data_IF_296100361116
#
_entry.id   IF_296100361116
#
_cell.length_a   1.000
_cell.length_b   1.000
_cell.length_c   1.000
_cell.angle_alpha   90.00
_cell.angle_beta   90.00
_cell.angle_gamma   90.00
#
_symmetry.space_group_name_H-M   'P 1'
#
loop_
_entity.id
_entity.type
_entity.pdbx_description
1 polymer ?
#
# COMPACT_ATOMS: atom_id res chain seq x y z
N UNK A 1 19.08 -25.66 36.90
CA UNK A 1 18.25 -24.25 37.02
C UNK A 1 19.24 -23.18 36.63
N UNK A 2 19.20 -22.76 35.80
CA UNK A 2 20.16 -21.44 35.32
C UNK A 2 20.16 -21.04 33.43
N UNK A 3 19.16 -21.77 32.74
CA UNK A 3 19.37 -20.74 31.34
C UNK A 3 17.59 -20.48 31.11
N UNK A 4 17.51 -19.76 31.95
CA UNK A 4 15.67 -19.18 31.74
C UNK A 4 16.06 -17.55 31.45
N UNK A 5 16.92 -16.94 31.52
CA UNK A 5 16.86 -15.82 31.61
C UNK A 5 17.06 -14.73 30.89
N UNK A 6 17.82 -15.88 29.53
CA UNK A 6 18.28 -14.81 28.04
C UNK A 6 17.43 -15.12 26.83
N UNK A 7 16.47 -15.76 27.42
CA UNK A 7 15.06 -15.94 26.41
C UNK A 7 13.96 -15.79 27.25
N UNK A 8 13.70 -14.91 27.92
CA UNK A 8 12.35 -14.75 28.73
C UNK A 8 11.61 -13.25 27.70
N UNK A 9 12.96 -13.20 26.44
CA UNK A 9 12.11 -11.44 26.30
C UNK A 9 11.96 -12.05 24.52
N UNK A 10 12.10 -13.01 24.10
CA UNK A 10 11.86 -13.75 22.68
C UNK A 10 10.67 -14.46 22.73
N UNK A 11 10.62 -15.23 23.80
CA UNK A 11 8.69 -15.71 24.20
C UNK A 11 7.84 -15.13 23.92
N UNK A 12 7.95 -13.59 23.98
CA UNK A 12 6.58 -12.60 23.99
C UNK A 12 6.61 -11.86 23.05
N UNK A 13 7.45 -12.17 21.99
CA UNK A 13 7.03 -11.43 20.46
C UNK A 13 5.64 -12.46 19.71
N UNK A 14 4.42 -12.00 19.76
CA UNK A 14 3.42 -12.07 19.51
C UNK A 14 3.40 -11.76 18.20
N UNK A 15 3.47 -12.50 16.97
CA UNK A 15 2.87 -12.08 15.62
C UNK A 15 1.66 -12.40 15.06
N UNK A 16 0.84 -12.93 15.84
CA UNK A 16 -0.40 -13.79 15.87
C UNK A 16 -1.51 -12.28 15.67
N UNK A 17 -2.57 -12.77 15.19
CA UNK A 17 -3.25 -11.28 14.82
C UNK A 17 -4.35 -12.18 15.81
N UNK A 18 -5.09 -11.11 17.14
CA UNK A 18 -5.37 -11.71 18.05
C UNK A 18 -7.12 -11.08 17.47
N UNK A 19 -7.66 -12.49 17.71
CA UNK A 19 -9.64 -11.58 17.64
C UNK A 19 -9.63 -10.65 18.70
N UNK A 20 -10.31 -9.53 18.27
CA UNK A 20 -10.53 -8.85 19.53
C UNK A 20 -12.18 -9.05 19.87
N UNK A 21 -12.75 -9.35 19.47
CA UNK A 21 -14.15 -9.56 19.39
C UNK A 21 -14.93 -10.82 18.38
N UNK A 22 -15.75 -11.93 18.94
CA UNK A 22 -16.40 -12.66 18.12
C UNK A 22 -17.94 -12.63 17.94
N UNK A 23 -18.42 -12.50 16.40
CA UNK A 23 -19.36 -12.55 16.12
C UNK A 23 -19.95 -13.33 15.08
N UNK A 24 -21.15 -14.23 15.16
CA UNK A 24 -21.55 -14.96 14.04
C UNK A 24 -22.37 -14.26 13.25
N UNK A 25 -22.32 -14.87 11.70
CA UNK A 25 -22.32 -14.13 10.49
C UNK A 25 -22.70 -15.13 9.23
N UNK A 26 -24.57 -15.33 8.94
CA UNK A 26 -24.46 -16.34 8.00
C UNK A 26 -24.02 -18.28 8.98
N UNK A 27 -24.09 -18.02 9.99
CA UNK A 27 -23.18 -19.12 10.95
C UNK A 27 -21.85 -19.62 11.20
N UNK A 28 -21.36 -18.72 10.19
CA UNK A 28 -20.10 -18.95 10.22
C UNK A 28 -18.89 -17.71 11.60
N UNK A 29 -18.65 -18.26 12.50
CA UNK A 29 -17.97 -17.62 12.90
C UNK A 29 -17.04 -16.63 12.64
N UNK A 30 -17.28 -14.97 12.55
CA UNK A 30 -15.97 -14.00 12.25
C UNK A 30 -15.48 -13.29 13.41
N UNK A 31 -14.24 -13.23 13.22
CA UNK A 31 -13.37 -12.54 14.50
C UNK A 31 -13.35 -11.40 13.94
N UNK A 32 -13.67 -10.16 14.57
CA UNK A 32 -12.95 -8.67 14.45
C UNK A 32 -11.13 -8.97 14.92
N UNK A 33 -10.32 -9.07 14.21
CA UNK A 33 -9.00 -8.96 14.43
C UNK A 33 -8.44 -7.29 14.78
N UNK A 34 -7.53 -7.29 15.35
CA UNK A 34 -6.75 -6.33 15.74
C UNK A 34 -6.44 -5.03 14.52
N UNK A 35 -6.13 -5.93 13.35
CA UNK A 35 -5.85 -5.02 12.03
C UNK A 35 -7.11 -4.48 11.87
N UNK A 36 -8.23 -4.94 11.89
CA UNK A 36 -10.06 -4.21 11.55
C UNK A 36 -10.05 -3.09 12.31
N UNK A 37 -9.69 -2.97 13.49
CA UNK A 37 -9.20 -2.00 14.24
C UNK A 37 -8.28 -1.22 14.22
N UNK A 38 -7.52 -1.39 13.33
CA UNK A 38 -5.92 -0.17 13.35
C UNK A 38 -6.61 0.51 11.92
N UNK A 39 -6.84 -0.46 10.96
CA UNK A 39 -7.84 -0.20 9.56
C UNK A 39 -8.85 1.17 9.86
N UNK A 40 -9.66 1.10 10.84
CA UNK A 40 -10.81 1.91 11.19
C UNK A 40 -10.12 3.16 11.57
N UNK A 41 -8.76 2.96 12.99
CA UNK A 41 -8.60 4.23 13.30
C UNK A 41 -7.65 4.79 11.98
N UNK A 42 -7.01 4.17 11.14
CA UNK A 42 -6.47 4.72 10.07
C UNK A 42 -7.42 5.57 8.99
N UNK A 43 -8.34 4.60 9.00
CA UNK A 43 -9.35 5.19 8.14
C UNK A 43 -10.08 6.85 8.42
N UNK A 44 -10.15 6.65 9.78
CA UNK A 44 -11.38 7.82 10.70
C UNK A 44 -9.98 8.76 11.27
N UNK A 45 -8.93 8.83 11.13
CA UNK A 45 -7.52 9.85 10.66
C UNK A 45 -7.25 10.60 9.47
N UNK A 46 -7.55 9.48 8.30
CA UNK A 46 -7.60 10.41 6.29
C UNK A 46 -8.46 11.09 6.67
N UNK A 47 -9.84 10.56 7.25
CA UNK A 47 -11.06 10.92 7.14
C UNK A 47 -11.14 12.38 7.66
N UNK A 48 -10.97 12.55 8.85
CA UNK A 48 -10.77 13.99 9.81
C UNK A 48 -9.83 14.76 9.30
N UNK A 49 -8.72 14.80 8.74
CA UNK A 49 -7.78 15.25 8.19
C UNK A 49 -8.67 15.75 6.70
N UNK A 50 -9.14 14.85 6.09
CA UNK A 50 -10.04 15.50 4.60
C UNK A 50 -11.25 16.91 4.59
N UNK A 51 -11.71 16.70 6.07
CA UNK A 51 -13.05 16.88 6.36
C UNK A 51 -12.28 18.52 6.74
N UNK A 52 -10.93 18.34 7.93
CA UNK A 52 -10.21 20.08 7.83
C UNK A 52 -9.54 20.43 6.67
N UNK A 53 -8.91 19.50 6.26
CA UNK A 53 -8.71 20.27 4.76
C UNK A 53 -9.77 20.96 3.63
N UNK A 54 -10.77 20.35 3.87
CA UNK A 54 -11.51 20.55 2.90
C UNK A 54 -12.51 21.94 3.50
N UNK A 55 -12.20 22.19 4.43
CA UNK A 55 -13.19 22.97 5.13
C UNK A 55 -12.30 24.54 5.47
N UNK A 56 -10.62 24.18 5.54
CA UNK A 56 -9.55 25.02 4.92
C UNK A 56 -9.57 25.98 3.88
N UNK A 57 -9.77 24.75 3.04
CA UNK A 57 -10.13 24.97 1.55
C UNK A 57 -11.11 26.13 0.82
N UNK A 58 -12.03 25.64 1.81
CA UNK A 58 -13.50 26.39 1.49
C UNK A 58 -13.14 27.64 1.44
N UNK A 59 -12.40 28.09 2.73
CA UNK A 59 -11.75 29.69 2.67
C UNK A 59 -10.72 30.11 2.02
N UNK A 60 -10.22 29.49 1.01
CA UNK A 60 -8.87 29.58 0.19
C UNK A 60 -8.51 30.64 0.11
N UNK A 61 -7.73 31.77 0.45
CA UNK A 61 -7.13 33.06 -0.14
C UNK A 61 -6.30 32.77 -1.88
N UNK A 62 -6.15 33.84 -2.07
CA UNK A 62 -5.19 33.38 -3.45
C UNK A 62 -3.95 34.04 -3.02
N UNK A 63 -3.04 34.00 -1.83
CA UNK A 63 -1.84 33.88 -1.40
C UNK A 63 -2.31 32.66 -0.18
N UNK A 64 -1.56 31.56 -0.41
CA UNK A 64 -1.71 30.95 0.50
C UNK A 64 -1.02 30.80 2.46
N UNK A 65 -1.73 30.62 2.81
CA UNK A 65 -0.90 30.92 4.08
C UNK A 65 -1.27 29.82 5.27
N UNK A 66 0.10 29.37 6.04
CA UNK A 66 -0.72 28.49 6.61
C UNK A 66 -0.56 26.75 6.59
N UNK A 67 -1.80 26.45 6.94
CA UNK A 67 -2.44 25.44 6.74
C UNK A 67 -2.45 24.88 5.36
N UNK A 68 -3.20 25.91 4.88
CA UNK A 68 -3.42 26.08 3.02
C UNK A 68 -2.49 25.78 2.45
N UNK A 69 -1.32 26.26 2.55
CA UNK A 69 -0.28 26.29 1.95
C UNK A 69 0.52 24.70 1.97
N UNK A 70 0.38 24.17 3.35
CA UNK A 70 0.67 22.77 3.36
C UNK A 70 -0.36 21.94 2.48
N UNK A 71 -1.40 22.00 2.85
CA UNK A 71 -2.14 21.03 1.33
C UNK A 71 -2.17 21.60 0.30
N UNK A 72 -1.83 22.36 -0.12
CA UNK A 72 -1.73 22.79 -1.68
C UNK A 72 -0.59 22.08 -1.88
N UNK A 73 0.52 22.41 -1.26
CA UNK A 73 1.87 21.86 -1.88
C UNK A 73 1.87 19.87 -1.64
N UNK A 74 0.75 19.31 -0.32
CA UNK A 74 0.84 18.03 -1.15
C UNK A 74 0.05 17.69 -2.24
N UNK A 75 -1.26 18.25 -2.41
CA UNK A 75 -2.03 18.08 -3.69
C UNK A 75 -0.98 18.34 -4.82
N UNK A 76 -0.47 19.39 -4.63
CA UNK A 76 0.61 19.88 -5.96
C UNK A 76 1.98 19.10 -6.46
N UNK A 77 1.95 18.32 -5.26
CA UNK A 77 3.04 17.13 -4.75
C UNK A 77 2.77 15.90 -6.15
N UNK A 78 1.58 15.33 -5.54
CA UNK A 78 1.07 13.85 -5.75
C UNK A 78 0.28 14.47 -7.41
N UNK A 79 -0.15 15.30 -7.42
CA UNK A 79 -0.49 16.01 -9.08
C UNK A 79 0.87 15.54 -9.62
N UNK A 80 1.91 16.16 -9.50
CA UNK A 80 3.10 16.43 -10.23
C UNK A 80 3.78 14.97 -10.29
N UNK A 81 3.46 14.21 -9.51
CA UNK A 81 3.86 12.55 -9.40
C UNK A 81 2.98 11.46 -10.50
N UNK A 82 1.62 11.79 -10.58
CA UNK A 82 0.92 11.69 -11.39
C UNK A 82 1.09 12.06 -12.73
N UNK A 83 1.22 13.33 -13.34
CA UNK A 83 1.59 14.03 -14.53
C UNK A 83 2.49 13.15 -15.31
N UNK A 84 3.73 13.37 -14.59
CA UNK A 84 4.88 12.36 -15.33
C UNK A 84 4.95 10.89 -15.86
N UNK A 85 4.06 9.97 -15.07
CA UNK A 85 4.02 8.34 -16.19
C UNK A 85 2.46 8.36 -16.41
N UNK A 86 1.76 9.48 -16.37
CA UNK A 86 0.19 9.05 -16.84
C UNK A 86 -0.36 10.07 -17.87
N UNK A 87 0.71 11.26 -17.81
CA UNK A 87 0.80 12.11 -19.15
C UNK A 87 -0.81 12.66 -19.09
N UNK A 88 -1.56 12.75 -20.56
CA UNK A 88 -2.94 12.92 -21.16
C UNK A 88 -4.19 12.41 -20.05
N UNK A 89 -3.47 11.30 -19.24
CA UNK A 89 -4.78 10.60 -18.88
C UNK A 89 -4.35 10.93 -17.19
N UNK A 90 -3.48 11.79 -17.02
CA UNK A 90 -3.30 12.05 -15.38
C UNK A 90 -4.70 12.62 -14.59
N UNK A 91 -5.57 13.66 -15.18
CA UNK A 91 -6.62 13.87 -14.53
C UNK A 91 -7.40 13.40 -13.84
N UNK A 92 -7.83 12.15 -14.56
CA UNK A 92 -8.57 11.38 -14.27
C UNK A 92 -8.27 9.91 -13.17
N UNK A 93 -7.04 10.39 -12.52
CA UNK A 93 -6.49 9.28 -11.95
C UNK A 93 -5.60 10.02 -10.70
N UNK A 94 -5.91 11.37 -11.02
CA UNK A 94 -5.30 12.10 -9.30
C UNK A 94 -5.49 11.79 -8.07
N UNK A 95 -7.25 11.53 -8.15
CA UNK A 95 -8.12 11.22 -6.87
C UNK A 95 -7.98 10.06 -6.56
N UNK A 96 -7.84 8.94 -7.40
CA UNK A 96 -7.50 7.89 -6.74
C UNK A 96 -6.33 7.01 -6.93
N UNK A 97 -4.89 8.17 -7.18
CA UNK A 97 -3.67 7.11 -7.13
C UNK A 97 -3.25 7.91 -5.86
N UNK A 98 -3.62 10.02 -5.52
CA UNK A 98 -3.41 10.26 -4.32
C UNK A 98 -4.17 9.63 -3.36
N UNK A 99 -5.56 8.81 -2.94
CA UNK A 99 -6.35 8.17 -2.16
C UNK A 99 -5.75 7.10 -1.61
N UNK A 100 -5.04 5.91 -2.85
CA UNK A 100 -4.01 5.31 -1.95
C UNK A 100 -2.93 5.17 -1.72
N UNK A 101 -2.26 6.56 -2.67
CA UNK A 101 -0.60 7.21 -1.72
C UNK A 101 -1.06 7.47 -0.38
N UNK A 102 -2.04 8.24 -0.10
CA UNK A 102 -2.28 8.56 1.46
C UNK A 102 -2.64 7.52 2.45
N UNK A 103 -3.55 6.94 1.68
CA UNK A 103 -3.73 5.35 2.69
C UNK A 103 -2.71 4.52 2.85
N UNK A 104 -2.14 4.08 1.85
CA UNK A 104 -1.28 2.94 1.89
C UNK A 104 0.35 3.89 3.08
N UNK A 105 0.27 5.30 2.54
CA UNK A 105 1.27 6.16 3.66
C UNK A 105 0.89 6.10 4.95
N UNK A 106 -0.41 6.80 5.36
CA UNK A 106 -0.30 6.77 6.72
C UNK A 106 -0.55 4.98 7.14
N UNK A 107 -1.11 3.89 7.01
CA UNK A 107 -1.01 2.80 7.59
C UNK A 107 0.50 1.86 7.35
N UNK A 108 1.51 2.78 6.69
CA UNK A 108 2.93 2.41 7.17
C UNK A 108 3.27 2.80 8.41
N UNK A 109 3.00 4.21 7.96
CA UNK A 109 3.21 5.29 9.39
C UNK A 109 2.50 4.97 10.38
N UNK A 110 2.02 4.72 10.58
CA UNK A 110 0.40 3.97 12.16
C UNK A 110 1.50 2.94 12.78
N UNK A 111 2.98 2.54 12.21
CA UNK A 111 3.44 1.41 13.28
C UNK A 111 4.72 2.57 13.93
N UNK A 112 5.06 3.87 13.27
CA UNK A 112 5.68 4.25 14.33
C UNK A 112 4.52 4.61 16.02
N UNK A 113 3.34 4.80 15.67
CA UNK A 113 2.58 5.24 16.65
C UNK A 113 1.71 3.78 17.58
N UNK A 114 3.20 2.79 17.59
CA UNK A 114 3.07 1.53 17.84
C UNK A 114 1.61 0.96 17.95
N UNK A 115 1.32 1.00 16.85
CA UNK A 115 -0.27 0.18 15.99
C UNK A 115 0.43 -0.74 15.21
N UNK A 116 -0.34 -1.54 14.87
CA UNK A 116 0.43 -2.95 14.18
C UNK A 116 -0.35 -1.91 12.85
N UNK A 117 0.60 -1.99 11.48
CA UNK A 117 0.44 -1.15 10.62
C UNK A 117 -0.47 -2.53 9.50
N UNK A 118 -1.63 -1.44 9.14
CA UNK A 118 -2.90 -2.22 8.22
C UNK A 118 -1.83 -3.50 7.03
N UNK A 119 -0.80 -2.63 6.93
CA UNK A 119 -0.54 -3.46 5.78
C UNK A 119 0.69 -4.85 5.56
N UNK A 120 0.95 -4.67 7.40
CA UNK A 120 1.67 -6.03 8.00
C UNK A 120 0.17 -7.25 7.54
N UNK A 121 -0.56 -7.24 7.09
CA UNK A 121 -1.71 -8.27 6.85
C UNK A 121 -1.80 -8.45 5.78
N UNK A 122 -1.88 -9.50 4.80
CA UNK A 122 -1.91 -10.04 3.66
C UNK A 122 -3.40 -9.87 3.45
N UNK A 123 -4.35 -9.85 4.26
CA UNK A 123 -5.53 -9.33 3.71
C UNK A 123 -5.78 -7.98 3.69
N UNK A 124 -5.22 -7.26 3.78
CA UNK A 124 -5.07 -5.98 3.47
C UNK A 124 -4.61 -5.77 2.11
N UNK A 125 -3.34 -6.11 1.89
CA UNK A 125 -2.36 -5.57 0.81
C UNK A 125 -3.05 -6.65 -0.52
N UNK A 126 -3.19 -7.74 -0.72
CA UNK A 126 -4.40 -8.25 -1.60
C UNK A 126 -5.32 -7.56 -2.00
N UNK A 127 -6.21 -7.22 -1.66
CA UNK A 127 -7.46 -6.75 -1.96
C UNK A 127 -7.01 -5.71 -2.96
N UNK A 128 -5.84 -4.78 -2.32
CA UNK A 128 -5.16 -3.31 -2.90
C UNK A 128 -4.69 -3.76 -4.57
N UNK A 129 -4.07 -4.64 -4.68
CA UNK A 129 -3.34 -5.26 -5.64
C UNK A 129 -4.57 -5.79 -6.47
N UNK A 130 -5.36 -6.50 -5.85
CA UNK A 130 -6.60 -6.85 -6.85
C UNK A 130 -7.49 -5.72 -7.88
N UNK A 131 -7.50 -4.40 -7.02
CA UNK A 131 -7.92 -3.20 -7.34
C UNK A 131 -7.14 -2.98 -8.39
N UNK A 132 -6.30 -2.46 -8.09
CA UNK A 132 -5.38 -2.43 -9.33
C UNK A 132 -5.03 -2.81 -10.39
N UNK A 133 -5.51 -4.60 -10.43
CA UNK A 133 -5.37 -5.60 -11.19
C UNK A 133 -6.89 -5.20 -12.52
N UNK A 134 -8.10 -5.04 -11.45
CA UNK A 134 -9.23 -4.75 -12.25
C UNK A 134 -9.33 -3.25 -12.55
N UNK A 135 -8.77 -2.33 -12.17
CA UNK A 135 -8.34 -1.24 -13.25
C UNK A 135 -7.71 -1.21 -14.03
N UNK A 136 -6.10 -1.97 -14.01
CA UNK A 136 -6.07 -1.97 -15.29
C UNK A 136 -6.17 -3.01 -16.34
N UNK A 137 -7.43 -4.20 -16.00
CA UNK A 137 -7.88 -4.50 -17.24
C UNK A 137 -9.57 -3.88 -18.17
N UNK A 138 -9.95 -2.91 -16.90
CA UNK A 138 -11.35 -2.18 -17.22
C UNK A 138 -10.65 -1.04 -18.00
N UNK A 139 -8.99 -0.78 -17.71
CA UNK A 139 -8.24 0.42 -18.76
C UNK A 139 -8.32 -0.14 -20.11
N UNK A 140 -7.80 -1.38 -20.11
CA UNK A 140 -7.23 -1.83 -21.34
C UNK A 140 -8.29 -2.35 -22.34
N UNK A 141 -9.36 -2.97 -21.66
CA UNK A 141 -10.70 -3.44 -22.70
C UNK A 141 -11.60 -1.85 -22.95
N UNK A 142 -11.21 -0.77 -22.60
CA UNK A 142 -11.81 0.62 -22.73
C UNK A 142 -11.26 1.38 -24.08
N UNK A 143 -9.52 0.97 -23.83
CA UNK A 143 -8.90 1.96 -24.67
C UNK A 143 -8.79 1.10 -25.70
N UNK A 144 -7.84 -0.12 -25.36
CA UNK A 144 -7.52 -0.88 -26.90
C UNK A 144 -8.90 -1.85 -27.50
N UNK A 145 -8.61 -1.84 -28.43
CA UNK A 145 -9.30 -2.63 -29.34
C UNK A 145 -9.28 -4.48 -28.67
N UNK A 146 -9.97 -4.89 -28.69
CA UNK A 146 -9.98 -6.55 -28.58
C UNK A 146 -9.00 -7.48 -29.15
N UNK A 147 -8.89 -7.32 -30.56
CA UNK A 147 -7.78 -7.44 -31.46
C UNK A 147 -6.42 -7.08 -31.23
N UNK A 148 -6.41 -6.00 -30.64
CA UNK A 148 -4.70 -5.69 -30.14
C UNK A 148 -4.09 -6.17 -28.90
N UNK A 149 -5.58 -6.24 -28.17
CA UNK A 149 -5.12 -7.26 -26.76
C UNK A 149 -5.05 -8.29 -27.07
N UNK A 150 -5.55 -9.40 -28.19
CA UNK A 150 -4.99 -11.18 -28.26
C UNK A 150 -3.90 -10.52 -29.16
N UNK A 151 -3.67 -9.98 -30.17
CA UNK A 151 -2.14 -9.71 -30.91
C UNK A 151 -0.72 -9.36 -29.65
N UNK A 152 -1.31 -8.55 -28.61
CA UNK A 152 -0.62 -8.15 -27.48
C UNK A 152 -0.10 -9.75 -26.79
N UNK A 153 -1.14 -10.18 -26.28
CA UNK A 153 -0.67 -11.44 -25.28
C UNK A 153 0.02 -12.78 -26.15
N UNK A 154 -0.22 -13.01 -27.27
CA UNK A 154 0.57 -13.54 -28.33
C UNK A 154 2.09 -13.38 -28.90
N UNK A 155 2.17 -11.86 -28.55
CA UNK A 155 3.82 -11.06 -28.98
C UNK A 155 4.49 -12.49 -28.20
N UNK A 156 5.37 -12.37 -29.01
CA UNK A 156 6.28 -11.70 -30.08
C UNK A 156 6.11 -12.46 -31.14
N UNK A 157 5.34 -13.35 -31.62
CA UNK A 157 4.97 -14.54 -32.45
C UNK A 157 3.79 -14.20 -33.11
N UNK A 158 3.38 -14.72 -34.26
CA UNK A 158 2.35 -14.41 -34.95
C UNK A 158 1.35 -14.69 -34.11
N UNK A 159 0.01 -14.55 -34.22
CA UNK A 159 -1.42 -15.41 -33.64
C UNK A 159 -1.57 -16.38 -33.80
N UNK A 160 -1.26 -17.09 -35.11
CA UNK A 160 -1.42 -18.64 -35.18
C UNK A 160 -0.50 -19.40 -34.29
N UNK A 161 0.37 -19.16 -33.72
CA UNK A 161 1.03 -19.90 -32.71
C UNK A 161 1.36 -19.18 -31.21
N UNK A 162 0.09 -19.62 -30.46
CA UNK A 162 0.16 -19.45 -29.20
C UNK A 162 0.87 -19.41 -28.35
N UNK A 163 2.07 -19.95 -28.46
CA UNK A 163 3.04 -20.31 -27.54
C UNK A 163 3.35 -19.50 -25.99
N UNK A 164 3.32 -18.09 -26.23
CA UNK A 164 3.64 -17.57 -25.26
C UNK A 164 2.02 -17.01 -24.65
N UNK A 165 0.91 -17.44 -25.12
CA UNK A 165 -0.54 -17.10 -24.40
C UNK A 165 -0.38 -17.64 -22.73
N UNK A 166 0.10 -18.59 -22.80
CA UNK A 166 0.59 -19.05 -21.65
C UNK A 166 1.60 -18.63 -20.23
N UNK A 167 2.25 -18.07 -20.92
CA UNK A 167 3.03 -17.52 -20.63
C UNK A 167 2.90 -15.39 -20.66
N UNK A 168 2.57 -15.04 -21.24
CA UNK A 168 1.49 -13.57 -20.57
C UNK A 168 0.27 -13.54 -19.85
N UNK A 169 -0.13 -15.17 -19.84
CA UNK A 169 -1.42 -14.84 -19.12
C UNK A 169 -0.93 -15.13 -17.25
N UNK A 170 0.49 -15.89 -17.40
CA UNK A 170 0.83 -15.93 -16.30
C UNK A 170 1.77 -14.61 -15.58
N UNK A 171 1.98 -14.12 -16.00
CA UNK A 171 2.80 -12.90 -16.18
C UNK A 171 1.44 -11.77 -15.82
N UNK A 172 0.17 -11.68 -16.41
CA UNK A 172 -1.06 -10.99 -16.12
C UNK A 172 -1.27 -11.25 -14.39
N UNK A 173 -1.76 -12.84 -14.10
CA UNK A 173 -1.90 -13.52 -13.13
C UNK A 173 -1.07 -12.54 -11.64
N UNK A 174 0.24 -12.63 -12.57
CA UNK A 174 1.31 -12.48 -11.29
C UNK A 174 1.66 -10.68 -11.20
N UNK A 175 1.13 -9.98 -11.39
CA UNK A 175 0.99 -8.58 -11.64
C UNK A 175 -0.25 -8.54 -10.19
N UNK A 176 -0.74 -8.51 -9.67
CA UNK A 176 -1.46 -8.20 -8.45
C UNK A 176 -0.91 -8.78 -7.74
N UNK A 177 0.23 -10.46 -7.50
CA UNK A 177 0.28 -10.87 -6.25
C UNK A 177 1.86 -10.38 -6.33
N UNK A 178 2.64 -10.21 -7.04
CA UNK A 178 3.41 -9.25 -6.91
C UNK A 178 3.76 -7.87 -6.01
N UNK A 179 2.44 -7.35 -6.69
CA UNK A 179 2.50 -6.05 -6.16
C UNK A 179 1.97 -5.90 -4.59
N UNK A 180 0.96 -6.84 -4.41
CA UNK A 180 0.71 -6.82 -2.83
C UNK A 180 1.39 -7.46 -1.95
N UNK A 181 2.26 -9.01 -2.49
CA UNK A 181 3.29 -9.17 -1.72
C UNK A 181 4.56 -8.40 -1.71
N UNK A 182 4.48 -7.36 -2.45
CA UNK A 182 5.86 -6.21 -2.23
C UNK A 182 5.43 -5.85 -1.19
N UNK A 183 4.13 -5.24 -1.21
CA UNK A 183 4.20 -3.94 0.34
C UNK A 183 4.06 -4.97 1.40
N UNK A 184 3.34 -6.26 1.27
CA UNK A 184 2.91 -6.53 2.81
C UNK A 184 4.43 -7.51 2.88
N UNK A 185 5.15 -7.80 2.26
CA UNK A 185 6.72 -8.66 2.44
C UNK A 185 7.67 -7.33 3.24
N UNK A 186 7.67 -6.06 2.54
CA UNK A 186 8.35 -4.80 3.37
C UNK A 186 8.15 -4.35 5.05
N UNK A 187 6.75 -4.54 5.01
CA UNK A 187 6.48 -4.29 6.38
C UNK A 187 6.52 -5.15 7.16
N UNK A 188 6.17 -5.87 6.94
CA UNK A 188 6.45 -7.99 7.78
C UNK A 188 7.86 -7.44 7.86
N UNK A 189 8.87 -7.67 7.27
CA UNK A 189 10.31 -7.77 7.44
C UNK A 189 10.54 -6.91 8.18
N UNK A 190 10.09 -5.77 7.99
CA UNK A 190 10.04 -4.34 8.97
C UNK A 190 10.42 -4.82 10.26
N UNK A 191 8.90 -5.51 10.73
CA UNK A 191 7.86 -5.68 12.21
C UNK A 191 9.20 -6.84 12.65
N UNK A 192 9.41 -7.74 11.40
CA UNK A 192 10.66 -9.12 12.63
C UNK A 192 11.51 -8.83 12.94
N UNK A 193 12.71 -7.45 11.78
CA UNK A 193 13.73 -7.32 12.00
C UNK A 193 13.44 -6.30 13.50
N UNK A 194 12.70 -5.66 12.99
CA UNK A 194 12.62 -4.97 14.73
C UNK A 194 12.12 -5.69 16.30
N UNK A 195 11.74 -6.63 15.81
CA UNK A 195 11.52 -7.65 17.42
C UNK A 195 12.51 -8.50 17.44
N UNK A 196 13.24 -8.94 16.00
CA UNK A 196 14.70 -9.27 16.82
C UNK A 196 15.42 -8.67 17.40
N UNK A 197 15.30 -7.28 16.86
CA UNK A 197 16.62 -6.12 17.63
C UNK A 197 16.31 -5.53 19.41
N UNK A 198 14.87 -5.97 19.22
CA UNK A 198 14.42 -5.84 20.84
C UNK A 198 14.73 -7.02 21.40
N UNK A 199 14.89 -8.23 20.85
CA UNK A 199 15.13 -9.36 21.79
C UNK A 199 16.12 -9.78 21.65
N UNK A 200 17.34 -9.18 20.95
CA UNK A 200 18.68 -9.16 20.73
C UNK A 200 19.41 -8.34 22.01
N UNK A 201 19.28 -7.14 21.72
CA UNK A 201 19.52 -5.95 22.91
C UNK A 201 19.28 -5.83 23.94
N UNK A 202 17.86 -6.03 24.01
CA UNK A 202 17.82 -6.08 25.87
C UNK A 202 17.84 -4.72 26.16
N UNK A 203 18.55 -4.64 27.28
CA UNK A 203 18.89 -3.01 27.84
C UNK A 203 19.30 -2.59 27.12
N UNK A 204 20.37 -2.75 25.79
CA UNK A 204 21.18 -1.25 25.25
C UNK A 204 19.78 -0.97 24.23
N UNK A 205 18.85 -1.90 23.97
CA UNK A 205 17.62 -1.28 22.99
C UNK A 205 17.20 0.10 23.03
N UNK A 206 17.64 1.02 24.17
CA UNK A 206 16.97 2.23 24.88
C UNK A 206 17.07 2.93 23.97
N UNK A 207 17.56 3.70 22.83
CA UNK A 207 18.07 4.77 21.61
C UNK A 207 18.26 4.34 20.31
N UNK A 208 18.88 3.30 20.11
CA UNK A 208 18.82 2.94 18.96
C UNK A 208 18.38 2.01 17.96
N UNK A 209 17.04 1.58 18.39
CA UNK A 209 15.96 1.04 17.95
C UNK A 209 14.85 2.45 17.29
N UNK A 210 14.94 3.11 17.91
CA UNK A 210 14.13 4.61 17.52
C UNK A 210 14.26 5.31 16.23
N UNK A 211 15.89 5.26 16.29
CA UNK A 211 16.48 5.53 14.55
C UNK A 211 15.65 4.37 14.05
N UNK A 212 15.75 2.67 14.00
CA UNK A 212 15.54 2.24 13.59
C UNK A 212 14.30 2.08 13.02
N UNK A 213 13.14 2.28 14.00
CA UNK A 213 11.95 2.26 13.40
C UNK A 213 11.92 3.47 12.69
N UNK A 214 12.31 4.80 12.45
CA UNK A 214 12.25 5.69 11.89
C UNK A 214 12.43 5.56 9.89
N UNK A 215 13.36 4.58 10.13
CA UNK A 215 14.08 3.98 8.63
C UNK A 215 13.05 2.96 8.44
N UNK A 216 12.55 2.08 9.14
CA UNK A 216 11.71 1.13 8.66
C UNK A 216 10.31 1.42 7.97
N UNK A 217 9.77 1.95 8.98
CA UNK A 217 8.31 2.29 9.27
C UNK A 217 8.08 3.77 8.39
N UNK A 218 8.90 4.87 8.35
CA UNK A 218 8.67 6.12 7.78
C UNK A 218 9.70 6.23 6.48
N UNK A 219 10.84 5.69 6.16
CA UNK A 219 11.48 5.74 4.84
C UNK A 219 11.44 4.85 4.65
N UNK A 220 11.50 3.65 4.58
CA UNK A 220 11.24 2.45 3.80
C UNK A 220 9.32 1.91 3.58
N UNK A 221 8.73 2.46 4.25
CA UNK A 221 7.44 2.68 4.43
C UNK A 221 6.81 3.43 3.20
N UNK A 222 7.86 5.06 3.06
CA UNK A 222 7.02 5.93 2.21
C UNK A 222 7.72 5.53 0.74
N UNK A 223 9.11 4.97 0.51
CA UNK A 223 9.90 4.64 -0.53
C UNK A 223 8.30 3.52 -1.18
N UNK A 224 8.15 2.84 -0.40
CA UNK A 224 7.12 1.29 -0.61
C UNK A 224 6.44 2.09 -1.38
N UNK A 225 5.52 2.73 -0.64
CA UNK A 225 3.88 3.82 -0.91
C UNK A 225 4.45 4.47 -2.66
N UNK A 226 5.28 4.95 -2.27
CA UNK A 226 5.64 5.81 -3.91
C UNK A 226 6.07 4.48 -5.21
N UNK A 227 6.54 3.76 -4.82
CA UNK A 227 7.01 2.22 -5.97
C UNK A 227 5.81 1.89 -6.32
N UNK A 228 4.68 1.35 -5.15
CA UNK A 228 3.48 1.00 -5.69
C UNK A 228 2.61 1.92 -6.37
N UNK A 229 2.72 3.21 -6.11
CA UNK A 229 2.00 4.24 -6.66
C UNK A 229 2.52 4.28 -8.45
N UNK A 230 4.09 4.51 -8.32
CA UNK A 230 4.16 4.59 -9.59
C UNK A 230 3.97 3.31 -10.53
N UNK A 231 4.30 1.82 -10.04
CA UNK A 231 4.18 0.77 -10.71
C UNK A 231 2.68 0.76 -11.50
N UNK A 232 1.73 0.71 -10.48
CA UNK A 232 0.23 1.35 -10.66
C UNK A 232 0.23 2.07 -12.10
N UNK A 233 0.58 3.51 -11.73
CA UNK A 233 0.36 4.61 -12.68
C UNK A 233 1.08 3.54 -13.80
N UNK A 234 2.38 2.68 -14.29
CA UNK A 234 2.82 2.08 -15.35
C UNK A 234 1.90 1.39 -16.08
N UNK A 235 1.55 0.44 -15.27
CA UNK A 235 0.65 -0.53 -15.70
C UNK A 235 -0.55 0.41 -16.35
N UNK A 236 -1.26 0.93 -15.46
CA UNK A 236 -2.30 1.67 -16.18
C UNK A 236 -2.23 2.56 -17.67
N UNK A 237 -1.25 3.30 -17.73
CA UNK A 237 -0.62 4.02 -18.71
C UNK A 237 -0.43 2.94 -20.11
N UNK A 238 0.34 1.89 -19.71
CA UNK A 238 0.82 0.39 -20.89
C UNK A 238 -0.53 0.34 -21.26
N UNK A 239 -1.49 -0.54 -20.43
CA UNK A 239 -2.75 -0.63 -20.90
C UNK A 239 -3.62 -0.06 -21.43
N UNK A 240 -3.50 1.24 -21.67
CA UNK A 240 -4.41 2.40 -22.07
C UNK A 240 -3.48 2.49 -23.94
N UNK A 241 -2.05 2.02 -23.64
CA UNK A 241 -1.47 2.29 -24.65
C UNK A 241 -1.15 4.05 -24.87
N UNK A 242 -0.96 4.73 -24.41
CA UNK A 242 -0.34 5.87 -24.03
C UNK A 242 0.77 5.96 -23.79
N UNK A 243 1.73 4.62 -23.80
CA UNK A 243 2.89 4.90 -23.33
C UNK A 243 4.22 4.86 -24.21
#
# INVERSE_FOLDING_TARGET
MEHGILLSGADNIDFMIHGVFKYSFFGHEVWITTTHVCVLIVMLIIIGFAIVANRCMAKAREVPEGFQNVVELIVEKLDAMVDTPMGKAAPKFYNYIGTIFIVILVSNISGLLGLRPPTADYGVTLPLGVLTFLLIHYNQFKYQKPKEIWEGMCSPLPPWLPIWLPINLISEIAVPISLSLRLFANVLSGTVMMALIYGLLGVIATAWPAALHVYFDLFSGAIQTYVFCMLTMTYIANARGDA
#
